data_IF_328514004562
#
_entry.id   IF_328514004562
#
_cell.length_a   1.000
_cell.length_b   1.000
_cell.length_c   1.000
_cell.angle_alpha   90.00
_cell.angle_beta   90.00
_cell.angle_gamma   90.00
#
_symmetry.space_group_name_H-M   'P 1'
#
loop_
_entity.id
_entity.type
_entity.pdbx_description
1 polymer ?
#
# COMPACT_ATOMS: atom_id res chain seq x y z
N UNK A 1 -14.78 -3.61 -0.64
CA UNK A 1 -13.51 -2.81 -1.30
C UNK A 1 -13.21 -1.87 -0.58
N UNK A 2 -14.27 -1.50 0.56
CA UNK A 2 -14.10 -0.13 1.29
C UNK A 2 -13.18 0.19 2.71
N UNK A 3 -12.43 -0.89 2.77
CA UNK A 3 -11.79 -1.39 3.85
C UNK A 3 -10.02 -1.30 3.83
N UNK A 4 -10.25 -0.77 2.92
CA UNK A 4 -8.32 -0.85 2.40
C UNK A 4 -7.98 0.90 2.28
N UNK A 5 -7.43 1.45 2.92
CA UNK A 5 -6.55 2.85 2.71
C UNK A 5 -5.33 2.98 2.28
N UNK A 6 -4.99 3.82 1.33
CA UNK A 6 -3.18 3.74 0.91
C UNK A 6 -3.10 4.99 0.64
N UNK A 7 -1.96 5.73 1.42
CA UNK A 7 -1.41 7.04 0.94
C UNK A 7 0.06 6.74 1.21
N UNK A 8 0.58 7.50 -0.13
CA UNK A 8 1.64 7.50 -0.33
C UNK A 8 2.69 9.04 -0.22
N UNK A 9 3.94 9.15 0.16
CA UNK A 9 4.44 10.57 0.63
C UNK A 9 5.62 10.10 -0.30
N UNK A 10 6.82 11.43 -1.46
CA UNK A 10 7.80 11.24 -1.72
C UNK A 10 8.39 9.55 -1.33
N UNK A 11 8.32 9.41 -0.23
CA UNK A 11 9.28 8.59 0.31
C UNK A 11 8.84 7.33 1.24
N UNK A 12 7.52 7.03 1.34
CA UNK A 12 7.38 5.82 1.85
C UNK A 12 5.23 5.74 1.58
N UNK A 13 5.33 4.67 1.67
CA UNK A 13 3.69 3.91 1.42
C UNK A 13 3.03 3.51 2.71
N UNK A 14 1.90 4.00 2.82
CA UNK A 14 1.15 3.25 4.27
C UNK A 14 -0.05 2.77 3.56
N UNK A 15 -0.38 1.72 4.25
CA UNK A 15 -1.45 0.74 3.54
C UNK A 15 -1.86 0.22 5.01
N UNK A 16 -3.59 0.67 5.00
CA UNK A 16 -3.77 0.64 6.18
C UNK A 16 -5.94 0.05 5.61
N UNK A 17 -6.10 -1.03 6.38
CA UNK A 17 -7.41 -1.70 6.45
C UNK A 17 -7.64 -2.49 7.69
N UNK A 18 -9.02 -3.41 7.45
CA UNK A 18 -9.31 -3.85 8.39
C UNK A 18 -10.12 -5.38 7.60
N UNK A 19 -9.40 -6.22 8.27
CA UNK A 19 -10.14 -8.06 7.67
C UNK A 19 -11.20 -8.18 8.91
N UNK A 20 -12.71 -7.80 8.28
CA UNK A 20 -13.51 -8.19 9.09
C UNK A 20 -13.41 -10.01 8.85
N UNK A 21 -13.69 -10.77 10.56
CA UNK A 21 -14.31 -12.34 10.20
C UNK A 21 -15.87 -12.20 9.79
N UNK A 22 -16.04 -13.15 8.55
CA UNK A 22 -17.79 -13.80 8.82
C UNK A 22 -17.92 -14.48 9.55
N UNK A 23 -18.05 -14.49 10.96
CA UNK A 23 -18.74 -14.78 11.79
C UNK A 23 -20.13 -15.64 11.27
N UNK A 24 -20.03 -16.23 10.58
CA UNK A 24 -21.54 -16.74 10.26
C UNK A 24 -21.48 -18.12 11.13
N UNK A 25 -23.07 -17.01 12.05
CA UNK A 25 -24.08 -17.66 12.85
C UNK A 25 -23.33 -18.64 13.80
N UNK A 26 -23.32 -18.53 14.97
CA UNK A 26 -23.48 -19.19 15.71
C UNK A 26 -23.98 -20.80 15.69
N UNK A 27 -23.56 -21.96 15.33
CA UNK A 27 -24.08 -23.33 15.51
C UNK A 27 -23.44 -24.25 15.60
N UNK A 28 -22.37 -23.95 15.02
CA UNK A 28 -21.00 -25.12 15.08
C UNK A 28 -19.98 -24.23 15.94
N UNK A 29 -19.17 -25.43 17.01
CA UNK A 29 -17.73 -25.21 17.63
C UNK A 29 -16.99 -24.87 16.83
N UNK A 30 -16.24 -23.85 16.79
CA UNK A 30 -15.33 -23.00 15.93
C UNK A 30 -13.56 -23.87 16.96
N UNK A 31 -13.51 -25.10 15.97
CA UNK A 31 -12.27 -25.78 16.83
C UNK A 31 -11.10 -25.36 16.51
N UNK A 32 -10.88 -24.35 15.69
CA UNK A 32 -9.28 -24.07 15.37
C UNK A 32 -9.42 -22.71 14.13
N UNK A 33 -9.17 -21.76 14.61
CA UNK A 33 -8.94 -20.50 13.69
C UNK A 33 -6.98 -20.07 13.63
N UNK A 34 -6.91 -20.27 12.03
CA UNK A 34 -5.37 -19.73 11.68
C UNK A 34 -5.45 -18.88 11.14
N UNK A 35 -6.39 -17.98 10.81
CA UNK A 35 -6.14 -16.47 9.73
C UNK A 35 -6.42 -15.38 10.76
N UNK A 36 -5.37 -14.34 10.74
CA UNK A 36 -5.65 -13.39 11.67
C UNK A 36 -6.55 -12.38 11.37
N UNK A 37 -7.91 -12.07 11.58
CA UNK A 37 -8.78 -10.99 11.66
C UNK A 37 -8.50 -9.39 12.25
N UNK A 38 -9.10 -8.53 11.91
CA UNK A 38 -8.75 -7.26 12.75
C UNK A 38 -8.31 -5.98 11.56
N UNK A 39 -7.51 -4.96 12.28
CA UNK A 39 -7.61 -3.88 11.43
C UNK A 39 -5.68 -4.41 11.30
N UNK A 40 -5.25 -3.75 10.21
CA UNK A 40 -3.64 -3.65 10.03
C UNK A 40 -3.13 -2.52 9.48
N UNK A 41 -2.26 -1.93 9.49
CA UNK A 41 -1.20 -0.82 9.33
C UNK A 41 0.05 -1.38 8.99
N UNK A 42 0.58 -1.36 7.37
CA UNK A 42 1.62 -1.23 7.43
C UNK A 42 2.29 -0.02 6.50
N UNK A 43 3.81 0.53 7.44
CA UNK A 43 4.33 1.27 6.39
C UNK A 43 5.60 0.90 6.03
N UNK A 44 6.17 1.22 4.80
CA UNK A 44 6.87 1.17 3.91
C UNK A 44 7.83 1.98 3.27
N UNK A 45 9.60 2.30 3.76
CA UNK A 45 10.53 3.10 3.17
C UNK A 45 10.62 2.89 1.82
N UNK A 46 10.32 3.55 1.21
CA UNK A 46 10.77 3.79 -0.31
C UNK A 46 12.25 3.56 -1.10
N UNK A 47 13.18 2.75 -1.71
CA UNK A 47 14.43 3.09 -2.02
C UNK A 47 14.97 4.49 -2.41
N UNK A 48 13.69 5.23 -3.18
CA UNK A 48 13.80 6.01 -4.17
C UNK A 48 12.62 7.01 -4.08
N UNK A 49 12.66 8.37 -4.58
CA UNK A 49 11.75 9.44 -4.13
C UNK A 49 10.85 9.12 -5.27
N UNK A 50 9.56 9.46 -5.55
CA UNK A 50 8.17 9.06 -6.06
C UNK A 50 7.26 9.80 -6.40
N UNK A 51 6.29 10.30 -7.76
CA UNK A 51 5.78 11.28 -7.76
C UNK A 51 4.07 10.81 -7.49
N UNK A 52 3.87 11.40 -6.33
CA UNK A 52 2.47 10.84 -5.77
C UNK A 52 1.38 10.84 -6.77
N UNK A 53 1.52 12.38 -7.30
CA UNK A 53 0.13 12.12 -8.59
C UNK A 53 0.56 11.11 -9.57
N UNK A 54 1.20 10.18 -9.98
CA UNK A 54 1.43 9.75 -10.76
C UNK A 54 1.21 8.17 -10.49
N UNK A 55 0.53 7.98 -9.27
CA UNK A 55 0.64 6.77 -9.01
C UNK A 55 -0.75 6.12 -8.67
N UNK A 56 -0.55 4.63 -9.35
CA UNK A 56 -1.70 3.96 -9.53
C UNK A 56 -1.95 2.70 -8.53
N UNK A 57 -2.80 1.99 -8.16
CA UNK A 57 -3.26 0.89 -7.41
C UNK A 57 -4.29 0.22 -7.99
N UNK A 58 -4.52 -0.93 -8.14
CA UNK A 58 -5.22 -2.20 -8.02
C UNK A 58 -5.48 -3.13 -7.60
N UNK A 59 -6.62 -3.85 -6.69
CA UNK A 59 -7.18 -5.10 -6.22
C UNK A 59 -7.80 -6.05 -6.39
N UNK A 60 -7.01 -6.88 -7.00
CA UNK A 60 -7.77 -8.56 -7.52
C UNK A 60 -7.35 -9.46 -6.66
N UNK A 61 -8.18 -10.16 -6.58
CA UNK A 61 -8.32 -11.39 -5.83
C UNK A 61 -7.56 -11.72 -4.37
N UNK A 62 -7.11 -10.16 -3.56
CA UNK A 62 -7.06 -10.23 -2.22
C UNK A 62 -5.16 -9.97 -2.40
N UNK A 63 -4.82 -9.44 -3.75
CA UNK A 63 -3.65 -8.96 -4.12
C UNK A 63 -3.63 -7.35 -4.29
N UNK A 64 -3.07 -6.22 -4.04
CA UNK A 64 -2.71 -5.10 -3.67
C UNK A 64 -1.91 -4.43 -4.60
N UNK A 65 -1.96 -4.33 -5.37
CA UNK A 65 -0.71 -3.28 -6.65
C UNK A 65 -0.76 -2.22 -7.12
N UNK A 66 0.67 -1.27 -6.53
CA UNK A 66 0.44 -0.37 -6.47
C UNK A 66 2.19 -0.15 -7.60
N UNK A 67 1.64 0.91 -8.31
CA UNK A 67 2.28 1.50 -9.54
C UNK A 67 2.93 2.85 -9.19
N UNK A 68 4.10 3.14 -8.75
CA UNK A 68 4.83 4.16 -8.25
C UNK A 68 6.02 4.91 -9.10
N UNK A 69 5.63 6.01 -9.66
CA UNK A 69 6.60 6.67 -11.03
C UNK A 69 7.76 6.91 -10.39
N UNK A 70 8.96 6.89 -10.28
CA UNK A 70 10.06 7.32 -10.11
C UNK A 70 9.99 9.13 -10.01
N UNK A 71 10.89 9.93 -8.93
CA UNK A 71 10.96 10.91 -9.72
C UNK A 71 12.05 11.23 -10.94
N UNK A 72 12.19 12.18 -11.93
CA UNK A 72 13.20 12.10 -12.54
C UNK A 72 13.88 12.85 -12.40
N UNK A 73 15.20 12.38 -11.87
CA UNK A 73 16.24 13.15 -11.29
C UNK A 73 17.26 13.84 -12.50
N UNK A 74 17.04 15.10 -12.37
CA UNK A 74 17.45 16.06 -13.15
C UNK A 74 18.68 15.35 -13.80
N UNK A 75 18.99 15.40 -15.26
CA UNK A 75 20.49 15.38 -15.48
C UNK A 75 21.20 16.59 -15.87
N UNK A 76 22.73 15.92 -14.92
CA UNK A 76 23.72 16.96 -15.17
C UNK A 76 23.33 18.22 -16.24
N UNK A 77 23.66 19.15 -15.50
CA UNK A 77 23.41 20.76 -16.19
C UNK A 77 24.83 20.80 -16.21
N UNK A 78 25.38 21.45 -17.41
CA UNK A 78 27.12 22.03 -17.47
C UNK A 78 26.66 23.52 -17.19
N UNK A 79 27.48 24.37 -16.26
CA UNK A 79 27.26 25.41 -16.00
C UNK A 79 29.03 26.54 -16.42
N UNK A 80 28.47 26.64 -17.77
CA UNK A 80 30.16 27.38 -18.05
C UNK A 80 30.36 28.44 -16.86
N UNK A 81 31.97 28.47 -16.82
CA UNK A 81 32.27 30.02 -16.28
C UNK A 81 32.94 30.51 -17.19
N UNK A 82 32.58 32.22 -17.03
CA UNK A 82 33.10 33.19 -17.48
C UNK A 82 33.88 33.87 -16.54
#
# INVERSE_FOLDING_TARGET
>A
KEDLDVSVTDSTVTVRGERHHEIREEKEQLYRAEISHGAFARTIGLPAEVEAEGASASFKNGMLELKLPKVAKSKRRSIPVN
#
